data_IF_438207613583
#
_entry.id   IF_438207613583
#
_cell.length_a   1.000
_cell.length_b   1.000
_cell.length_c   1.000
_cell.angle_alpha   90.00
_cell.angle_beta   90.00
_cell.angle_gamma   90.00
#
_symmetry.space_group_name_H-M   'P 1'
#
loop_
_entity.id
_entity.type
_entity.pdbx_description
1 polymer ?
#
# COMPACT_ATOMS: atom_id res chain seq x y z
N UNK A 1 19.91 17.61 -31.16
CA UNK A 1 20.46 17.25 -30.11
C UNK A 1 19.28 16.95 -29.66
N UNK A 2 19.15 15.98 -28.68
CA UNK A 2 17.56 16.19 -27.57
C UNK A 2 18.36 16.34 -26.25
N UNK A 3 17.33 17.94 -25.72
CA UNK A 3 17.41 18.46 -24.74
C UNK A 3 16.91 17.43 -23.77
N UNK A 4 17.49 16.56 -22.89
CA UNK A 4 17.36 15.52 -21.74
C UNK A 4 16.10 16.52 -21.03
N UNK A 5 15.05 16.39 -20.69
CA UNK A 5 14.33 17.22 -19.94
C UNK A 5 15.42 17.23 -18.62
N UNK A 6 16.10 18.42 -17.57
CA UNK A 6 16.13 19.22 -16.68
C UNK A 6 15.57 18.07 -15.52
N UNK A 7 15.72 17.70 -14.71
CA UNK A 7 15.70 16.46 -13.30
C UNK A 7 15.21 18.47 -12.63
N UNK A 8 13.65 17.99 -11.80
CA UNK A 8 13.74 19.31 -11.21
C UNK A 8 14.36 19.83 -9.84
N UNK A 9 15.36 20.19 -9.62
CA UNK A 9 16.28 20.70 -8.56
C UNK A 9 15.66 20.80 -7.62
N UNK A 10 14.92 20.27 -6.83
CA UNK A 10 13.97 20.71 -5.70
C UNK A 10 15.08 21.59 -4.32
N UNK A 11 14.70 22.99 -4.30
CA UNK A 11 15.59 23.81 -3.01
C UNK A 11 14.83 23.27 -1.87
N UNK A 12 15.49 22.88 -0.89
CA UNK A 12 14.84 22.67 0.27
C UNK A 12 14.55 24.06 0.81
N UNK A 13 14.27 25.22 0.13
CA UNK A 13 13.85 26.71 0.83
C UNK A 13 12.27 26.33 0.90
N UNK A 14 12.01 25.17 -0.43
CA UNK A 14 10.21 25.45 -1.04
C UNK A 14 9.00 24.69 0.56
N UNK A 15 9.83 23.73 1.53
CA UNK A 15 8.78 23.27 2.09
C UNK A 15 8.74 23.96 3.27
N UNK A 16 7.77 24.13 3.61
CA UNK A 16 7.23 24.69 5.58
C UNK A 16 8.34 23.84 6.53
N UNK A 17 8.73 24.87 7.41
CA UNK A 17 9.34 24.17 8.02
C UNK A 17 9.49 23.35 9.21
N UNK A 18 9.21 21.94 9.44
CA UNK A 18 8.59 21.25 9.77
C UNK A 18 7.17 20.01 9.44
N UNK A 19 7.84 20.28 7.89
CA UNK A 19 6.67 19.67 7.26
C UNK A 19 7.48 18.46 6.70
N UNK A 20 6.65 17.36 6.47
CA UNK A 20 6.77 16.18 5.36
C UNK A 20 7.67 16.72 4.32
N UNK A 21 8.37 16.46 3.63
CA UNK A 21 9.35 16.67 2.79
C UNK A 21 8.13 16.41 1.57
N UNK A 22 7.56 17.47 0.21
CA UNK A 22 6.94 16.95 -0.65
C UNK A 22 7.02 15.46 -1.55
N UNK A 23 6.05 14.60 -1.71
CA UNK A 23 6.18 13.40 -2.31
C UNK A 23 6.30 13.88 -4.01
N UNK A 24 8.06 13.13 -4.51
CA UNK A 24 8.82 13.01 -5.58
C UNK A 24 8.16 13.32 -6.55
N UNK A 25 7.09 12.37 -6.76
CA UNK A 25 5.96 12.63 -8.12
C UNK A 25 5.00 13.88 -7.91
N UNK A 26 5.04 14.94 -7.24
CA UNK A 26 4.43 15.59 -6.81
C UNK A 26 5.56 17.27 -7.02
N UNK A 27 6.93 17.06 -7.13
CA UNK A 27 7.70 17.86 -7.01
C UNK A 27 7.94 18.47 -8.29
N UNK A 28 7.80 20.38 -8.58
CA UNK A 28 7.52 20.78 -9.71
C UNK A 28 6.65 20.74 -10.95
N UNK A 29 5.18 19.92 -10.29
CA UNK A 29 4.02 19.43 -11.07
C UNK A 29 3.16 20.99 -10.22
N UNK A 30 1.62 20.29 -10.66
CA UNK A 30 0.76 21.89 -10.30
C UNK A 30 0.66 21.30 -9.36
N UNK A 31 -0.11 21.80 -8.24
CA UNK A 31 -1.25 21.98 -6.78
C UNK A 31 -1.70 20.46 -6.94
N UNK A 32 -1.83 19.06 -6.54
CA UNK A 32 -2.51 18.12 -6.51
C UNK A 32 -3.87 18.57 -5.35
N UNK A 33 -4.96 18.70 -5.30
CA UNK A 33 -6.07 18.57 -4.35
C UNK A 33 -6.93 17.29 -4.42
N UNK A 34 -6.83 16.57 -5.07
CA UNK A 34 -7.57 15.68 -5.10
C UNK A 34 -7.28 14.36 -4.81
N UNK A 35 -6.90 14.15 -3.62
CA UNK A 35 -6.76 13.27 -2.56
C UNK A 35 -7.72 12.19 -2.09
N UNK A 36 -8.95 12.63 -2.57
CA UNK A 36 -9.77 12.15 -2.09
C UNK A 36 -9.90 10.47 -3.26
N UNK A 37 -9.88 10.97 -4.59
CA UNK A 37 -9.89 10.28 -5.81
C UNK A 37 -8.71 9.33 -5.86
N UNK A 38 -7.27 9.51 -5.24
CA UNK A 38 -6.33 8.53 -4.90
C UNK A 38 -4.78 8.99 -3.97
N UNK A 39 -4.15 8.56 -3.49
CA UNK A 39 -2.78 9.58 -3.14
C UNK A 39 -1.49 9.06 -3.49
N UNK A 40 -0.52 9.71 -4.04
CA UNK A 40 0.66 9.14 -3.98
C UNK A 40 1.07 8.88 -3.18
N UNK A 41 1.87 7.24 -3.85
CA UNK A 41 2.68 6.27 -2.86
C UNK A 41 3.61 6.38 -1.84
N UNK A 42 3.83 6.86 -0.85
CA UNK A 42 5.19 6.85 -0.26
C UNK A 42 5.99 6.16 -0.82
N UNK A 43 6.73 7.12 -0.91
CA UNK A 43 8.95 5.88 -0.99
C UNK A 43 8.88 4.95 -0.27
N UNK A 44 8.70 5.17 0.75
CA UNK A 44 9.46 4.04 2.07
C UNK A 44 8.12 3.00 1.90
N UNK A 45 6.99 3.18 1.08
CA UNK A 45 5.91 1.88 1.06
C UNK A 45 6.39 1.29 -0.13
N UNK A 46 6.60 2.04 -1.54
CA UNK A 46 7.58 1.25 -2.55
C UNK A 46 8.66 0.61 -2.57
N UNK A 47 9.51 0.91 -1.71
CA UNK A 47 10.81 0.48 -1.15
C UNK A 47 10.60 -0.98 -0.47
N UNK A 48 9.29 -0.93 0.44
CA UNK A 48 9.26 -2.27 1.54
C UNK A 48 8.27 -2.98 0.53
N UNK A 49 7.46 -2.86 -0.37
CA UNK A 49 6.72 -3.25 -1.30
C UNK A 49 7.87 -4.16 -2.50
N UNK A 50 8.79 -3.85 -2.82
CA UNK A 50 9.74 -3.71 -3.96
C UNK A 50 10.26 -5.49 -3.90
N UNK A 51 11.17 -6.13 -2.58
CA UNK A 51 11.53 -7.46 -1.93
C UNK A 51 10.28 -8.49 -2.60
N UNK A 52 8.70 -8.34 -2.67
CA UNK A 52 7.59 -9.37 -2.61
C UNK A 52 7.34 -9.55 -4.15
N UNK A 53 7.78 -8.20 -5.12
CA UNK A 53 7.48 -8.04 -6.58
C UNK A 53 8.37 -8.55 -7.37
N UNK A 54 10.19 -9.09 -6.65
CA UNK A 54 11.18 -9.34 -6.99
C UNK A 54 11.90 -10.34 -6.74
N UNK A 55 11.83 -10.49 -5.41
CA UNK A 55 12.80 -11.40 -4.87
C UNK A 55 11.80 -12.80 -4.40
N UNK A 56 10.75 -11.97 -3.27
CA UNK A 56 10.35 -13.49 -2.64
C UNK A 56 8.53 -13.39 -3.30
N UNK A 57 9.11 -13.94 -4.37
CA UNK A 57 8.00 -14.56 -5.14
C UNK A 57 6.86 -15.79 -5.03
N UNK A 58 7.22 -16.98 -3.44
CA UNK A 58 6.83 -17.78 -3.48
C UNK A 58 5.64 -17.97 -2.75
N UNK A 59 5.04 -18.53 -3.17
CA UNK A 59 3.82 -18.75 -2.92
C UNK A 59 3.23 -18.88 -1.49
N UNK A 60 3.29 -17.99 -0.62
CA UNK A 60 2.94 -18.32 1.12
C UNK A 60 2.63 -19.95 1.74
N UNK A 61 1.30 -20.28 0.62
CA UNK A 61 0.30 -21.59 1.07
C UNK A 61 1.14 -22.59 0.34
N UNK A 62 2.47 -23.06 -0.35
CA UNK A 62 3.21 -23.98 -0.49
C UNK A 62 4.42 -24.30 0.29
N UNK A 63 4.65 -26.11 0.82
CA UNK A 63 5.38 -26.15 1.53
C UNK A 63 7.13 -25.82 1.76
N UNK A 64 7.40 -25.35 0.41
CA UNK A 64 8.97 -25.64 -0.01
C UNK A 64 9.52 -23.81 0.59
N UNK A 65 10.98 -23.62 0.58
CA UNK A 65 11.55 -22.88 1.67
C UNK A 65 11.23 -21.41 0.84
N UNK A 66 10.90 -21.36 -0.39
CA UNK A 66 10.05 -19.73 -0.76
C UNK A 66 9.31 -19.46 -0.39
N UNK A 67 8.52 -20.25 0.26
CA UNK A 67 7.11 -19.92 0.58
C UNK A 67 7.44 -18.84 2.12
N UNK A 68 8.67 -19.48 2.43
CA UNK A 68 8.21 -18.63 4.18
C UNK A 68 8.69 -17.20 4.39
N UNK A 69 9.13 -16.45 3.71
CA UNK A 69 9.29 -14.74 3.61
C UNK A 69 7.68 -14.63 3.23
N UNK A 70 7.13 -14.56 2.28
CA UNK A 70 5.25 -14.18 1.96
C UNK A 70 4.75 -14.28 3.22
N UNK A 71 4.75 -15.70 3.38
CA UNK A 71 3.68 -16.27 4.32
C UNK A 71 4.08 -15.98 6.04
N UNK A 72 5.51 -15.17 6.70
CA UNK A 72 5.98 -14.12 7.54
C UNK A 72 5.22 -12.94 6.88
N UNK A 73 5.50 -12.32 5.58
CA UNK A 73 4.73 -11.04 5.80
C UNK A 73 3.48 -11.17 5.49
N UNK A 74 2.77 -11.73 5.34
CA UNK A 74 1.24 -11.61 5.03
C UNK A 74 0.85 -11.99 6.64
N UNK A 75 1.79 -12.74 7.68
CA UNK A 75 1.23 -12.81 8.70
C UNK A 75 1.58 -11.22 9.54
N UNK A 76 2.73 -10.59 9.49
CA UNK A 76 2.72 -9.68 10.21
C UNK A 76 2.06 -8.59 9.66
N UNK A 77 1.48 -7.85 7.99
CA UNK A 77 0.59 -7.02 7.36
C UNK A 77 -0.54 -7.43 8.35
N UNK A 78 -0.85 -8.48 8.56
CA UNK A 78 -2.15 -8.93 8.91
C UNK A 78 -2.02 -8.11 10.67
N UNK A 79 -1.70 -8.42 11.16
CA UNK A 79 -1.26 -7.74 12.38
C UNK A 79 -1.23 -6.96 12.46
N UNK A 80 -0.35 -6.16 12.22
CA UNK A 80 -0.15 -4.58 11.84
C UNK A 80 -1.93 -3.57 11.66
N UNK A 81 -2.41 -4.78 10.49
CA UNK A 81 -3.71 -3.94 10.40
C UNK A 81 -4.55 -4.57 11.37
N UNK A 82 -4.95 -5.11 11.75
CA UNK A 82 -5.71 -5.43 13.38
C UNK A 82 -5.38 -4.21 14.24
N UNK A 83 -4.11 -4.17 14.53
CA UNK A 83 -3.40 -3.27 15.19
C UNK A 83 -4.14 -1.81 15.09
N UNK A 84 -4.26 -1.40 14.03
CA UNK A 84 -4.09 0.10 13.48
C UNK A 84 -6.05 -0.33 13.59
N UNK A 85 -6.82 -0.94 13.27
CA UNK A 85 -8.12 -0.68 13.06
C UNK A 85 -8.93 -1.07 14.41
N UNK A 86 -7.76 -1.51 15.78
CA UNK A 86 -8.32 -2.26 16.97
C UNK A 86 -9.09 -3.48 16.59
N UNK A 87 -8.62 -4.15 15.79
CA UNK A 87 -9.57 -6.04 15.81
C UNK A 87 -8.39 -6.77 16.34
N UNK A 88 -8.54 -7.98 16.58
CA UNK A 88 -8.04 -9.31 16.73
C UNK A 88 -7.33 -9.66 15.11
N UNK A 89 -6.24 -9.95 14.65
CA UNK A 89 -5.42 -10.83 13.40
C UNK A 89 -6.44 -11.60 12.55
N UNK A 90 -7.09 -12.70 13.37
CA UNK A 90 -8.20 -13.85 12.80
C UNK A 90 -9.42 -13.34 12.36
N UNK A 91 -9.79 -11.78 12.61
CA UNK A 91 -11.00 -10.69 11.79
C UNK A 91 -10.40 -10.14 10.82
N UNK A 92 -9.43 -9.71 10.47
CA UNK A 92 -8.98 -8.95 9.10
C UNK A 92 -9.07 -10.71 8.00
N UNK A 93 -9.38 -9.69 6.72
CA UNK A 93 -9.44 -10.37 5.58
C UNK A 93 -9.04 -9.55 4.35
N UNK A 94 -7.71 -10.06 3.83
CA UNK A 94 -7.85 -9.40 2.52
C UNK A 94 -8.38 -9.17 1.34
N UNK A 95 -8.78 -8.29 0.93
CA UNK A 95 -9.52 -8.50 -0.72
C UNK A 95 -8.23 -7.34 -1.62
N UNK A 96 -8.51 -7.43 -2.26
CA UNK A 96 -8.20 -6.40 -3.83
C UNK A 96 -7.75 -5.36 -3.70
N UNK A 97 -9.63 -4.89 -3.09
CA UNK A 97 -9.85 -3.30 -3.11
C UNK A 97 -10.91 -3.33 -2.18
N UNK A 98 -11.33 -1.92 -2.08
CA UNK A 98 -12.32 -1.59 -0.86
C UNK A 98 -13.77 -2.11 -1.15
N UNK A 99 -13.61 -1.86 -3.09
CA UNK A 99 -15.29 -2.15 -3.35
C UNK A 99 -15.48 -3.78 -3.33
N UNK A 100 -14.14 -4.61 -3.20
CA UNK A 100 -14.52 -5.98 -3.33
C UNK A 100 -14.90 -5.95 -1.60
N UNK A 101 -14.07 -5.63 -0.59
CA UNK A 101 -14.53 -5.82 0.78
C UNK A 101 -15.81 -5.33 0.89
N UNK A 102 -16.74 -4.31 0.65
CA UNK A 102 -17.79 -4.28 0.58
C UNK A 102 -18.64 -5.42 -0.15
N UNK A 103 -18.61 -5.70 -1.69
CA UNK A 103 -19.68 -6.23 -1.65
C UNK A 103 -19.49 -8.01 -1.04
N UNK A 104 -18.02 -8.24 -0.77
CA UNK A 104 -17.53 -9.25 0.36
C UNK A 104 -18.57 -9.15 1.71
N UNK A 105 -18.85 -7.80 2.19
CA UNK A 105 -19.37 -7.87 3.42
C UNK A 105 -21.19 -7.99 3.25
N UNK A 106 -21.81 -7.35 2.32
CA UNK A 106 -23.05 -7.59 1.90
C UNK A 106 -23.48 -8.91 1.62
N UNK A 107 -22.71 -9.49 0.80
CA UNK A 107 -23.06 -10.64 0.70
C UNK A 107 -22.78 -11.60 1.50
N UNK A 108 -21.88 -11.76 2.03
CA UNK A 108 -21.49 -12.54 3.36
C UNK A 108 -22.70 -12.15 4.30
N UNK A 109 -23.63 -11.33 4.43
CA UNK A 109 -24.34 -10.58 5.50
C UNK A 109 -25.56 -11.62 4.75
N UNK A 110 -25.73 -11.34 3.97
CA UNK A 110 -27.25 -11.89 3.19
C UNK A 110 -26.88 -13.92 3.11
N UNK A 111 -26.00 -14.02 3.07
CA UNK A 111 -25.91 -15.65 2.74
C UNK A 111 -25.46 -16.18 4.13
N UNK A 112 -25.24 -15.31 5.40
CA UNK A 112 -25.48 -16.11 6.86
C UNK A 112 -26.85 -15.66 7.57
N UNK A 113 -27.46 -14.83 6.62
CA UNK A 113 -28.83 -14.57 7.39
C UNK A 113 -29.96 -15.81 6.89
N UNK A 114 -29.53 -16.47 6.04
CA UNK A 114 -30.58 -18.29 5.88
C UNK A 114 -31.88 -17.54 4.95
N UNK A 115 -31.41 -16.24 4.33
CA UNK A 115 -32.75 -15.90 3.55
C UNK A 115 -32.17 -16.29 1.86
#
# INVERSE_FOLDING_TARGET
MSQQPRKPQYRETDAPPGGIPPHPGLAGGPVYLDHNATTPVDPRVAEAMTPYLTEFFGNPSSGHPYAEVPRRALAEARAQVAEFVGARPAEIVFTASGSEADLLALRGAVLAAGR
#
